data_IF_226754165973
#
_entry.id   IF_226754165973
#
_cell.length_a   1.000
_cell.length_b   1.000
_cell.length_c   1.000
_cell.angle_alpha   90.00
_cell.angle_beta   90.00
_cell.angle_gamma   90.00
#
_symmetry.space_group_name_H-M   'P 1'
#
loop_
_entity.id
_entity.type
_entity.pdbx_description
1 polymer ?
#
# COMPACT_ATOMS: atom_id res chain seq x y z
N UNK A 1 -22.39 -69.26 21.01
CA UNK A 1 -23.95 -68.62 20.85
C UNK A 1 -24.74 -67.69 20.75
N UNK A 2 -25.39 -67.13 19.68
CA UNK A 2 -26.75 -67.85 19.23
C UNK A 2 -26.40 -67.58 17.61
N UNK A 3 -26.31 -68.72 16.62
CA UNK A 3 -28.05 -69.29 16.13
C UNK A 3 -29.35 -68.52 15.68
N UNK A 4 -29.41 -69.00 14.77
CA UNK A 4 -29.83 -69.15 13.25
C UNK A 4 -30.86 -69.23 12.32
N UNK A 5 -30.88 -69.20 11.20
CA UNK A 5 -31.78 -69.50 10.17
C UNK A 5 -31.38 -68.40 9.06
N UNK A 6 -31.06 -69.02 7.76
CA UNK A 6 -31.85 -70.15 6.53
C UNK A 6 -32.76 -70.46 6.11
N UNK A 7 -33.13 -69.91 4.91
CA UNK A 7 -33.81 -70.39 3.33
C UNK A 7 -33.34 -69.59 2.30
N UNK A 8 -32.90 -70.13 1.21
CA UNK A 8 -33.32 -71.28 0.50
C UNK A 8 -34.18 -70.54 -0.60
N UNK A 9 -34.00 -70.73 -1.86
CA UNK A 9 -33.48 -70.96 -3.20
C UNK A 9 -34.14 -70.50 -4.33
N UNK A 10 -33.24 -70.59 -5.37
CA UNK A 10 -33.04 -70.32 -6.95
C UNK A 10 -33.81 -69.64 -7.56
N UNK A 11 -33.98 -68.45 -9.16
CA UNK A 11 -34.51 -69.06 -9.79
C UNK A 11 -32.99 -68.44 -11.04
N UNK A 12 -32.70 -69.33 -12.10
CA UNK A 12 -31.62 -68.56 -12.98
C UNK A 12 -32.75 -68.51 -13.67
N UNK A 13 -32.61 -67.13 -14.70
CA UNK A 13 -33.22 -66.65 -15.91
C UNK A 13 -31.78 -66.21 -16.40
N UNK A 14 -31.42 -66.66 -17.49
CA UNK A 14 -30.19 -66.06 -18.37
C UNK A 14 -30.81 -65.52 -19.87
N UNK A 15 -31.07 -64.40 -20.21
CA UNK A 15 -31.11 -63.38 -20.68
C UNK A 15 -29.89 -62.89 -21.76
N UNK A 16 -29.44 -63.25 -22.28
CA UNK A 16 -28.41 -62.83 -22.94
C UNK A 16 -28.84 -61.77 -24.20
N UNK A 17 -28.63 -60.07 -24.24
CA UNK A 17 -29.26 -59.27 -25.04
C UNK A 17 -28.01 -58.17 -25.36
N UNK A 18 -27.23 -58.96 -26.19
CA UNK A 18 -26.43 -57.86 -26.78
C UNK A 18 -27.15 -56.35 -27.61
N UNK A 19 -26.51 -55.22 -26.94
CA UNK A 19 -27.53 -54.51 -27.43
C UNK A 19 -26.45 -52.87 -26.91
N UNK A 20 -25.77 -52.31 -28.06
CA UNK A 20 -25.67 -51.31 -28.02
C UNK A 20 -24.56 -50.28 -26.75
N UNK A 21 -23.65 -49.87 -27.18
CA UNK A 21 -22.39 -49.01 -27.23
C UNK A 21 -23.42 -47.23 -27.50
N UNK A 22 -23.92 -47.00 -26.34
CA UNK A 22 -24.11 -45.66 -26.08
C UNK A 22 -23.24 -44.51 -25.35
N UNK A 23 -22.65 -43.55 -25.25
CA UNK A 23 -21.43 -42.93 -25.06
C UNK A 23 -21.80 -42.26 -23.67
N UNK A 24 -20.79 -42.65 -22.88
CA UNK A 24 -20.33 -42.28 -21.89
C UNK A 24 -20.32 -40.35 -21.74
N UNK A 25 -20.66 -39.55 -21.84
CA UNK A 25 -20.69 -38.03 -21.44
C UNK A 25 -20.30 -38.15 -20.27
N UNK A 26 -18.93 -37.98 -20.13
CA UNK A 26 -18.00 -37.67 -19.57
C UNK A 26 -18.56 -35.78 -18.81
N UNK A 27 -18.91 -36.03 -17.51
CA UNK A 27 -19.61 -35.15 -16.96
C UNK A 27 -17.97 -34.41 -16.29
N UNK A 28 -17.18 -33.38 -17.11
CA UNK A 28 -16.56 -32.33 -16.89
C UNK A 28 -16.81 -31.71 -15.51
N UNK A 29 -16.02 -31.52 -14.39
CA UNK A 29 -16.43 -30.57 -13.48
C UNK A 29 -16.03 -29.79 -13.67
N UNK A 30 -17.06 -28.38 -13.76
CA UNK A 30 -17.13 -27.42 -13.94
C UNK A 30 -16.09 -26.85 -12.51
N UNK A 31 -14.64 -27.56 -12.66
CA UNK A 31 -14.13 -26.28 -11.50
C UNK A 31 -14.22 -24.62 -11.63
N UNK A 32 -14.79 -24.09 -10.74
CA UNK A 32 -14.68 -22.67 -11.07
C UNK A 32 -13.15 -22.79 -11.14
N UNK A 33 -12.65 -21.82 -12.32
CA UNK A 33 -10.89 -20.92 -12.66
C UNK A 33 -11.02 -20.17 -11.31
N UNK A 34 -10.22 -20.51 -10.74
CA UNK A 34 -9.77 -19.38 -9.64
C UNK A 34 -9.60 -18.19 -10.51
N UNK A 35 -10.25 -16.97 -10.51
CA UNK A 35 -9.96 -15.75 -10.85
C UNK A 35 -9.18 -15.02 -9.85
N UNK A 36 -7.86 -15.73 -10.31
CA UNK A 36 -6.79 -15.07 -9.37
C UNK A 36 -7.24 -13.95 -9.61
N UNK A 37 -7.23 -13.00 -8.39
CA UNK A 37 -7.24 -11.52 -8.36
C UNK A 37 -6.17 -11.17 -8.35
N UNK A 38 -5.60 -10.74 -9.63
CA UNK A 38 -4.46 -9.67 -9.84
C UNK A 38 -4.74 -8.06 -8.88
N UNK A 39 -3.98 -8.61 -8.02
CA UNK A 39 -4.12 -7.65 -7.19
C UNK A 39 -3.70 -6.28 -7.57
N UNK A 40 -4.26 -5.46 -7.59
CA UNK A 40 -3.99 -3.89 -8.92
C UNK A 40 -2.89 -4.07 -8.18
N UNK A 41 -1.54 -3.70 -8.76
CA UNK A 41 0.04 -3.82 -8.41
C UNK A 41 0.36 -2.28 -8.32
N UNK A 42 0.60 -2.17 -6.83
CA UNK A 42 0.58 -1.07 -6.30
C UNK A 42 1.71 0.08 -7.37
N UNK A 43 1.11 1.57 -7.08
CA UNK A 43 2.07 2.11 -8.51
C UNK A 43 3.41 2.69 -7.22
N UNK A 44 4.71 2.91 -7.90
CA UNK A 44 5.77 3.90 -6.93
C UNK A 44 5.92 4.52 -7.77
N UNK A 45 6.19 5.84 -6.78
CA UNK A 45 6.95 7.13 -7.64
C UNK A 45 7.99 7.67 -6.71
N UNK A 46 8.92 7.91 -6.90
CA UNK A 46 10.29 7.85 -6.17
C UNK A 46 10.59 9.39 -6.54
N UNK A 47 11.16 10.33 -5.51
CA UNK A 47 11.66 11.56 -5.90
C UNK A 47 12.35 12.01 -4.44
N UNK A 48 13.13 13.06 -5.02
CA UNK A 48 14.01 13.93 -3.93
C UNK A 48 13.42 15.13 -3.56
N UNK A 49 13.14 15.42 -2.41
CA UNK A 49 13.14 16.78 -1.91
C UNK A 49 14.08 17.32 -1.44
N UNK A 50 14.60 18.30 -1.63
CA UNK A 50 15.13 19.09 -0.97
C UNK A 50 15.04 20.08 0.05
N UNK A 51 14.89 19.79 1.33
CA UNK A 51 14.29 20.83 2.19
C UNK A 51 15.39 22.10 2.52
N UNK A 52 14.97 23.22 1.87
CA UNK A 52 15.65 24.44 1.81
C UNK A 52 14.93 25.69 2.64
N UNK A 53 13.38 25.04 3.19
CA UNK A 53 12.90 25.99 3.68
C UNK A 53 12.53 26.33 4.75
N UNK A 54 12.53 24.81 5.43
CA UNK A 54 12.25 24.38 6.72
C UNK A 54 13.00 25.39 7.67
N UNK A 55 11.35 25.54 8.92
CA UNK A 55 11.88 26.91 9.56
C UNK A 55 10.69 26.28 10.82
N UNK A 56 11.23 26.05 11.90
CA UNK A 56 11.05 25.66 13.06
C UNK A 56 10.53 27.09 14.08
N UNK A 57 9.26 27.10 14.30
CA UNK A 57 8.66 28.58 15.17
C UNK A 57 8.44 27.73 16.49
N UNK A 58 9.27 28.59 17.40
CA UNK A 58 8.93 27.81 18.74
C UNK A 58 7.52 28.47 18.77
N UNK A 59 6.73 27.55 19.38
CA UNK A 59 5.12 27.92 19.99
C UNK A 59 5.46 27.75 21.66
N UNK A 60 6.17 27.36 21.99
CA UNK A 60 6.52 27.14 23.47
C UNK A 60 7.80 27.63 24.40
N UNK A 61 8.24 27.58 25.01
CA UNK A 61 9.90 27.70 25.50
C UNK A 61 10.66 27.58 24.38
N UNK A 62 11.84 29.12 24.63
CA UNK A 62 12.85 28.96 23.24
C UNK A 62 13.56 27.33 23.20
N UNK A 63 13.72 27.36 21.93
CA UNK A 63 14.41 25.86 21.69
C UNK A 63 13.69 24.63 21.29
N UNK A 64 13.67 23.64 21.07
CA UNK A 64 12.65 22.23 21.21
C UNK A 64 11.92 21.89 22.01
N UNK A 65 10.85 22.34 22.18
CA UNK A 65 9.02 21.73 22.98
C UNK A 65 8.29 21.89 21.59
N UNK A 66 7.70 21.31 23.00
CA UNK A 66 6.43 20.46 22.59
C UNK A 66 5.07 21.56 22.07
N UNK A 67 4.75 21.15 20.70
CA UNK A 67 3.75 22.13 19.99
C UNK A 67 4.25 22.76 19.08
N UNK A 68 6.19 22.88 19.04
CA UNK A 68 6.32 23.68 17.86
C UNK A 68 6.12 23.44 16.43
N UNK A 69 5.89 24.19 15.84
CA UNK A 69 5.68 23.86 14.18
C UNK A 69 6.73 24.36 13.31
N UNK A 70 7.38 22.95 12.54
CA UNK A 70 8.13 23.37 11.59
C UNK A 70 7.08 23.61 10.56
N UNK A 71 7.40 24.38 9.58
CA UNK A 71 6.90 24.64 8.09
C UNK A 71 7.71 24.76 7.28
N UNK A 72 7.06 24.47 5.84
CA UNK A 72 8.09 23.83 5.02
C UNK A 72 7.43 24.42 3.24
N UNK A 73 8.31 24.80 2.30
CA UNK A 73 7.84 24.35 1.40
C UNK A 73 9.03 24.55 0.12
N UNK A 74 8.95 22.99 -0.50
CA UNK A 74 10.56 22.55 -0.43
C UNK A 74 10.46 22.45 -2.37
N UNK A 75 11.45 22.47 -2.98
CA UNK A 75 11.70 21.76 -4.46
C UNK A 75 11.66 20.44 -4.55
N UNK A 76 11.04 19.96 -5.04
CA UNK A 76 10.89 18.53 -5.52
C UNK A 76 11.59 18.05 -6.66
N UNK A 77 12.44 17.01 -6.64
CA UNK A 77 13.63 16.78 -8.03
C UNK A 77 13.33 15.10 -8.77
N UNK A 78 13.48 14.54 -9.56
CA UNK A 78 13.37 13.35 -9.79
C UNK A 78 14.33 12.65 -8.55
N UNK A 79 14.02 10.94 -9.25
CA UNK A 79 15.23 10.34 -8.28
C UNK A 79 16.24 10.39 -8.61
N UNK A 80 16.53 10.85 -9.53
CA UNK A 80 18.29 11.24 -9.87
C UNK A 80 18.90 12.39 -8.86
N UNK A 81 17.91 13.20 -8.73
CA UNK A 81 18.38 14.20 -7.76
C UNK A 81 18.78 15.46 -8.69
N UNK A 82 18.69 15.65 -9.78
CA UNK A 82 19.02 16.21 -10.93
C UNK A 82 18.03 17.10 -11.69
N UNK A 83 16.93 17.02 -11.96
CA UNK A 83 15.91 18.02 -12.82
C UNK A 83 14.68 18.40 -11.43
N UNK A 84 14.36 19.00 -11.38
CA UNK A 84 13.01 19.84 -10.63
C UNK A 84 11.72 18.83 -11.32
N UNK A 85 10.82 18.41 -10.77
CA UNK A 85 9.60 17.68 -11.33
C UNK A 85 8.24 18.14 -10.63
N UNK A 86 8.78 18.88 -9.19
CA UNK A 86 7.92 19.16 -8.64
C UNK A 86 8.33 20.39 -7.08
N UNK A 87 7.21 19.85 -6.45
CA UNK A 87 7.21 20.90 -5.21
C UNK A 87 6.42 20.24 -4.30
N UNK A 88 6.80 20.18 -2.93
CA UNK A 88 6.11 20.30 -2.05
C UNK A 88 5.83 21.39 -0.42
N UNK A 89 4.66 21.55 0.41
CA UNK A 89 4.46 22.34 1.50
C UNK A 89 3.49 21.75 2.09
N UNK A 90 3.87 22.15 3.36
CA UNK A 90 3.29 21.87 4.55
C UNK A 90 3.43 22.34 5.87
N UNK A 91 3.59 21.42 6.61
CA UNK A 91 3.58 21.75 8.03
C UNK A 91 3.84 20.13 9.33
N UNK A 92 4.49 20.95 10.11
CA UNK A 92 4.77 19.28 11.40
C UNK A 92 4.41 20.06 12.42
N UNK A 93 3.63 19.55 13.78
CA UNK A 93 3.76 20.05 15.09
C UNK A 93 4.63 18.82 15.70
N UNK A 94 5.96 19.50 16.67
CA UNK A 94 6.71 18.80 17.18
C UNK A 94 5.39 18.04 18.69
N UNK A 95 5.80 16.80 18.61
CA UNK A 95 4.56 15.77 19.41
C UNK A 95 5.57 15.04 20.55
N UNK A 96 6.69 14.86 20.28
CA UNK A 96 7.89 14.27 21.20
C UNK A 96 8.99 15.20 20.77
N UNK A 97 9.40 15.79 22.37
CA UNK A 97 10.61 16.55 22.00
C UNK A 97 11.66 15.40 21.90
N UNK A 98 12.91 15.84 21.26
CA UNK A 98 14.04 15.30 20.73
C UNK A 98 13.59 13.96 19.63
N UNK A 99 12.41 13.82 19.44
CA UNK A 99 12.58 12.33 19.10
C UNK A 99 11.56 12.16 17.36
N UNK A 100 10.12 12.89 17.50
CA UNK A 100 9.23 13.05 16.41
C UNK A 100 8.34 14.24 16.15
N UNK A 101 7.67 13.98 15.58
CA UNK A 101 6.45 15.71 15.08
C UNK A 101 5.39 14.80 14.17
N UNK A 102 4.75 15.10 13.93
CA UNK A 102 2.99 14.83 13.56
C UNK A 102 3.32 15.64 12.47
N UNK A 103 3.32 15.26 10.99
CA UNK A 103 2.89 15.99 9.76
C UNK A 103 1.86 15.86 8.78
N UNK A 104 1.49 16.61 8.14
CA UNK A 104 0.80 16.92 7.28
C UNK A 104 1.06 17.65 6.19
N UNK A 105 1.16 17.48 4.40
CA UNK A 105 1.61 18.11 3.83
C UNK A 105 1.22 17.49 2.00
N UNK A 106 1.30 17.93 1.17
CA UNK A 106 1.17 17.86 -0.15
C UNK A 106 2.23 18.09 -1.17
N UNK A 107 2.58 16.93 -2.05
CA UNK A 107 3.42 17.13 -2.82
C UNK A 107 2.70 17.11 -4.31
N UNK A 108 3.30 17.98 -4.82
CA UNK A 108 2.92 18.72 -6.61
C UNK A 108 3.73 18.15 -7.41
N UNK A 109 2.98 17.17 -8.19
CA UNK A 109 3.98 16.69 -9.90
C UNK A 109 3.39 17.23 -10.79
N UNK A 110 3.78 17.14 -11.99
CA UNK A 110 3.18 17.17 -13.10
C UNK A 110 1.90 16.86 -13.67
N UNK A 111 1.28 15.01 -13.07
CA UNK A 111 -0.01 14.90 -12.80
C UNK A 111 -1.11 14.93 -12.40
N UNK A 112 -0.98 15.82 -10.89
CA UNK A 112 -1.31 16.25 -9.69
C UNK A 112 -0.94 16.19 -8.80
N UNK A 113 -1.32 16.13 -7.20
CA UNK A 113 -0.88 15.84 -5.92
C UNK A 113 -1.24 14.86 -5.24
N UNK A 114 0.00 14.70 -4.43
CA UNK A 114 -0.29 13.90 -3.08
C UNK A 114 -0.45 14.09 -1.83
N UNK A 115 -1.52 13.81 -1.29
CA UNK A 115 -1.97 14.68 0.29
C UNK A 115 -0.85 13.22 1.19
N UNK A 116 -0.55 13.75 2.45
CA UNK A 116 -0.04 12.59 3.04
C UNK A 116 0.04 13.44 4.79
N UNK A 117 -0.35 12.19 5.53
CA UNK A 117 -0.47 12.45 6.82
C UNK A 117 0.46 11.26 7.82
N UNK A 118 1.16 11.73 8.69
CA UNK A 118 2.24 10.74 9.20
C UNK A 118 3.01 11.38 10.49
N UNK A 119 3.67 10.38 11.01
CA UNK A 119 5.04 10.60 11.81
C UNK A 119 6.18 11.02 11.05
N UNK A 120 7.40 12.04 11.28
CA UNK A 120 8.36 12.53 10.55
C UNK A 120 9.31 12.29 12.09
N UNK A 121 10.14 11.51 12.32
CA UNK A 121 11.25 10.62 13.20
C UNK A 121 12.62 11.67 12.63
N UNK A 122 13.24 11.93 14.26
CA UNK A 122 14.30 12.80 13.67
C UNK A 122 15.36 12.02 13.69
N UNK A 123 15.61 10.78 14.05
CA UNK A 123 16.74 9.85 13.88
C UNK A 123 16.53 8.51 13.28
N UNK A 124 15.19 8.28 12.53
CA UNK A 124 14.84 7.16 11.81
C UNK A 124 13.88 7.12 10.61
N UNK A 125 13.64 6.58 9.77
CA UNK A 125 13.05 6.48 8.46
C UNK A 125 10.85 6.34 9.32
N UNK A 126 10.44 7.55 8.10
CA UNK A 126 9.22 7.69 9.29
C UNK A 126 8.63 6.91 7.48
N UNK A 127 7.47 6.09 7.62
CA UNK A 127 5.95 6.55 6.93
C UNK A 127 4.80 6.94 7.23
N UNK A 128 4.47 7.33 6.58
CA UNK A 128 3.13 7.90 6.31
C UNK A 128 2.14 8.01 5.41
N UNK A 129 0.65 7.71 6.23
CA UNK A 129 -0.24 7.78 5.12
C UNK A 129 -0.55 8.55 3.92
N UNK A 130 -0.79 7.92 2.84
CA UNK A 130 -1.26 8.90 1.78
C UNK A 130 -3.23 8.76 2.19
N UNK A 131 -3.16 10.19 2.61
CA UNK A 131 -4.36 10.34 2.94
C UNK A 131 -5.27 11.15 1.45
N UNK A 132 -5.19 11.72 0.68
CA UNK A 132 -5.47 11.80 -0.87
C UNK A 132 -4.61 12.91 -2.17
N UNK A 133 -5.27 12.78 -3.25
CA UNK A 133 -4.36 13.41 -3.88
C UNK A 133 -5.71 14.26 -4.92
N UNK A 134 -4.43 14.71 -6.27
CA UNK A 134 -5.56 15.71 -7.19
C UNK A 134 -5.36 14.73 -8.65
N UNK A 135 -5.82 15.35 -9.59
CA UNK A 135 -5.35 14.73 -10.96
C UNK A 135 -5.30 13.17 -10.97
N UNK A 136 -4.54 12.78 -11.83
CA UNK A 136 -4.23 11.26 -12.15
C UNK A 136 -4.15 10.50 -10.34
N UNK A 137 -4.00 11.50 -9.44
CA UNK A 137 -3.88 10.76 -8.31
C UNK A 137 -5.22 11.24 -7.19
N UNK A 138 -6.22 11.56 -7.62
CA UNK A 138 -7.43 12.25 -7.06
C UNK A 138 -7.91 11.45 -6.15
N UNK A 139 -7.99 9.67 -6.62
CA UNK A 139 -8.25 8.77 -5.75
C UNK A 139 -7.32 8.05 -4.57
N UNK A 140 -5.96 8.78 -4.70
CA UNK A 140 -5.08 7.93 -3.98
C UNK A 140 -4.91 7.45 -2.66
N UNK A 141 -4.58 6.19 -2.30
CA UNK A 141 -4.32 5.91 -1.17
C UNK A 141 -2.97 5.09 -1.02
N UNK A 142 -2.47 4.69 0.28
CA UNK A 142 -1.26 3.95 0.22
C UNK A 142 -0.13 4.68 1.45
N UNK A 143 0.81 4.89 0.91
CA UNK A 143 1.80 4.53 2.03
C UNK A 143 3.28 5.75 1.56
N UNK A 144 3.94 6.75 1.87
CA UNK A 144 5.23 7.58 1.89
C UNK A 144 6.15 6.66 2.87
N UNK A 145 7.07 6.19 2.30
CA UNK A 145 8.24 6.01 2.98
C UNK A 145 9.08 7.28 2.58
N UNK A 146 9.63 7.99 3.76
CA UNK A 146 10.54 9.21 3.89
C UNK A 146 11.79 8.55 4.54
N UNK A 147 12.88 8.50 4.12
CA UNK A 147 14.41 8.67 4.38
C UNK A 147 15.31 9.64 4.21
N UNK A 148 15.55 10.10 5.05
CA UNK A 148 16.87 11.38 5.05
C UNK A 148 18.04 10.75 4.35
N UNK A 149 18.41 11.92 3.62
CA UNK A 149 19.36 11.37 2.50
C UNK A 149 21.10 11.73 3.05
N UNK A 150 20.90 12.43 4.16
CA UNK A 150 22.24 13.05 4.97
C UNK A 150 21.49 13.48 6.11
N UNK A 151 22.92 13.34 7.29
CA UNK A 151 22.81 13.57 8.56
C UNK A 151 21.97 15.30 8.70
N UNK A 152 22.19 15.98 8.01
CA UNK A 152 22.04 17.62 8.10
C UNK A 152 20.24 17.71 7.78
N UNK A 153 19.33 16.77 7.43
CA UNK A 153 17.92 16.87 7.09
C UNK A 153 17.72 17.66 6.18
N UNK A 154 18.72 17.94 5.09
CA UNK A 154 18.42 18.98 3.78
C UNK A 154 18.07 18.16 2.59
N UNK A 155 17.86 17.01 2.23
CA UNK A 155 17.48 15.84 1.49
C UNK A 155 16.59 14.37 1.76
N UNK A 156 15.31 14.55 1.38
CA UNK A 156 14.97 13.20 1.96
C UNK A 156 14.38 12.80 0.28
N UNK A 157 14.28 11.12 0.55
CA UNK A 157 13.87 10.24 -0.80
C UNK A 157 12.63 10.09 -0.40
N UNK A 158 11.59 10.63 -1.02
CA UNK A 158 9.95 10.16 -0.67
C UNK A 158 9.60 8.98 -1.87
N UNK A 159 9.32 7.73 -0.98
CA UNK A 159 8.96 6.91 -1.88
C UNK A 159 7.29 6.33 -1.75
N UNK A 160 6.40 6.80 -2.62
CA UNK A 160 5.14 6.42 -2.99
C UNK A 160 4.80 5.50 -2.69
N UNK A 161 4.23 4.88 -2.41
CA UNK A 161 3.88 3.66 -2.67
C UNK A 161 1.89 3.69 -3.08
N UNK A 162 1.63 3.87 -4.40
CA UNK A 162 -0.05 3.88 -4.27
C UNK A 162 -1.02 3.19 -4.45
N UNK A 163 -1.57 2.69 -4.05
CA UNK A 163 -2.49 1.46 -3.61
C UNK A 163 -3.97 1.84 -4.12
N UNK A 164 -4.44 1.78 -5.34
CA UNK A 164 -5.91 2.17 -6.29
C UNK A 164 -7.25 1.35 -5.69
#
# INVERSE_FOLDING_TARGET
MRSRALLASTAVVVVTAAGVTVGAAQAQPDSPAARTQAGRAASQIVVVERAVSDTVVDQGPTGDSLGDLLAFGNPVYDRTNTHQVGRDQGSCVRTVVGKAWECSYTTSLAKGALVVEGPFYDTRDSVLAITGGTGSYSRARGVLHLHARNAKGTAFTFRFVVQR
#
